data_IF_638589877969
#
_entry.id   IF_638589877969
#
_cell.length_a   1.000
_cell.length_b   1.000
_cell.length_c   1.000
_cell.angle_alpha   90.00
_cell.angle_beta   90.00
_cell.angle_gamma   90.00
#
_symmetry.space_group_name_H-M   'P 1'
#
loop_
_entity.id
_entity.type
_entity.pdbx_description
1 polymer ?
#
# COMPACT_ATOMS: atom_id res chain seq x y z
N UNK A 1 1.36 -6.20 1.65
CA UNK A 1 0.29 -6.40 1.38
C UNK A 1 -0.18 -6.74 -0.61
N UNK A 2 0.81 -6.56 -1.37
CA UNK A 2 0.33 -6.50 -2.34
C UNK A 2 0.43 -7.92 -3.46
N UNK A 3 0.95 -9.27 -2.61
CA UNK A 3 0.56 -10.28 -3.16
C UNK A 3 -0.96 -10.69 -3.11
N UNK A 4 -2.10 -10.38 -2.19
CA UNK A 4 -2.91 -11.07 -1.85
C UNK A 4 -4.08 -10.44 -3.15
N UNK A 5 -3.75 -8.82 -3.34
CA UNK A 5 -4.52 -8.10 -4.89
C UNK A 5 -4.43 -9.25 -6.39
N UNK A 6 -3.13 -8.66 -6.56
CA UNK A 6 -2.45 -9.89 -7.79
C UNK A 6 -2.96 -11.20 -7.52
N UNK A 7 -2.83 -11.90 -6.36
CA UNK A 7 -3.30 -13.61 -6.39
C UNK A 7 -4.67 -13.35 -6.71
N UNK A 8 -5.66 -12.61 -5.66
CA UNK A 8 -7.29 -12.75 -5.88
C UNK A 8 -7.52 -11.73 -7.53
N UNK A 9 -7.38 -10.90 -8.29
CA UNK A 9 -7.79 -9.86 -9.17
C UNK A 9 -6.90 -10.10 -10.14
N UNK A 10 -5.62 -10.61 -10.20
CA UNK A 10 -4.87 -10.66 -11.32
C UNK A 10 -5.35 -10.92 -12.55
N UNK A 11 -4.91 -10.76 -13.72
CA UNK A 11 -5.02 -11.92 -14.97
C UNK A 11 -3.97 -13.38 -14.61
N UNK A 12 -4.38 -14.71 -15.25
CA UNK A 12 -3.73 -15.60 -15.46
C UNK A 12 -2.05 -14.94 -15.76
N UNK A 13 -1.75 -14.19 -16.63
CA UNK A 13 -0.47 -13.43 -17.36
C UNK A 13 0.01 -12.71 -16.10
N UNK A 14 -0.35 -11.90 -15.51
CA UNK A 14 0.14 -10.66 -13.88
C UNK A 14 0.29 -12.05 -13.20
N UNK A 15 -0.38 -13.11 -12.96
CA UNK A 15 -0.39 -13.85 -11.75
C UNK A 15 1.20 -14.38 -11.71
N UNK A 16 1.68 -15.26 -13.25
CA UNK A 16 2.44 -15.89 -13.47
C UNK A 16 3.68 -14.90 -13.41
N UNK A 17 3.39 -13.81 -13.96
CA UNK A 17 5.12 -12.59 -13.83
C UNK A 17 5.17 -12.23 -12.86
N UNK A 18 3.89 -12.16 -11.78
CA UNK A 18 4.43 -11.31 -10.05
C UNK A 18 4.32 -12.68 -9.09
N UNK A 19 4.14 -13.23 -9.04
CA UNK A 19 3.46 -14.14 -7.60
C UNK A 19 5.11 -14.92 -7.77
N UNK A 20 5.29 -15.25 -8.96
CA UNK A 20 6.30 -16.37 -8.06
C UNK A 20 7.60 -16.20 -7.68
N UNK A 21 7.81 -14.40 -8.27
CA UNK A 21 9.16 -13.42 -7.91
C UNK A 21 8.61 -13.12 -6.53
N UNK A 22 7.64 -12.61 -6.05
CA UNK A 22 7.23 -12.09 -4.88
C UNK A 22 7.32 -13.01 -4.27
N UNK A 23 7.12 -14.29 -4.23
CA UNK A 23 7.52 -15.35 -3.25
C UNK A 23 9.00 -15.98 -2.82
N UNK A 24 9.77 -15.76 -3.98
CA UNK A 24 10.72 -16.12 -4.03
C UNK A 24 11.95 -14.68 -3.24
N UNK A 25 10.89 -13.42 -3.06
CA UNK A 25 11.43 -12.47 -2.42
C UNK A 25 12.23 -11.60 -3.43
N UNK A 26 12.47 -11.52 -4.84
CA UNK A 26 13.41 -10.60 -5.70
C UNK A 26 12.25 -9.90 -6.37
N UNK A 27 10.58 -9.73 -5.73
CA UNK A 27 9.68 -8.11 -6.61
C UNK A 27 9.46 -8.05 -5.31
N UNK A 28 9.40 -7.07 -4.84
CA UNK A 28 8.69 -6.01 -3.43
C UNK A 28 7.40 -5.77 -4.37
N UNK A 29 6.27 -5.57 -3.65
CA UNK A 29 5.28 -5.06 -3.92
C UNK A 29 5.27 -4.22 -2.64
N UNK A 30 4.24 -2.71 -3.34
CA UNK A 30 3.25 -1.54 -2.57
C UNK A 30 2.12 -1.49 -3.38
N UNK A 31 1.34 -1.10 -2.45
CA UNK A 31 0.00 -0.59 -2.77
C UNK A 31 -0.23 0.89 -2.32
N UNK A 32 -0.65 1.62 -3.25
CA UNK A 32 -0.27 3.05 -3.01
C UNK A 32 -2.00 4.06 -3.50
N UNK A 33 -2.03 3.95 -2.67
CA UNK A 33 -3.87 4.63 -1.92
C UNK A 33 -3.96 6.24 -1.84
N UNK A 34 -2.91 6.34 -0.93
CA UNK A 34 -3.03 7.93 -0.53
C UNK A 34 -2.18 8.67 -0.89
N UNK A 35 -2.85 9.89 -0.74
CA UNK A 35 -2.24 11.29 -1.00
C UNK A 35 -2.24 11.88 -0.56
N UNK A 36 -0.98 13.49 -0.51
CA UNK A 36 -1.19 14.33 0.36
C UNK A 36 -2.41 15.07 1.10
N UNK A 37 -3.30 14.95 -0.19
CA UNK A 37 -5.09 15.75 -0.18
C UNK A 37 -5.82 14.98 0.29
N UNK A 38 -5.57 13.73 -0.02
CA UNK A 38 -6.81 12.15 0.73
C UNK A 38 -5.70 11.16 1.23
N UNK A 39 -6.62 11.06 2.55
CA UNK A 39 -6.02 9.64 3.48
C UNK A 39 -7.23 9.05 3.78
N UNK A 40 -8.14 9.83 4.42
CA UNK A 40 -9.38 9.14 5.03
C UNK A 40 -10.00 8.99 4.32
N UNK A 41 -10.54 9.92 3.60
CA UNK A 41 -11.34 10.34 2.58
C UNK A 41 -10.78 10.31 1.17
N UNK A 42 -10.72 8.86 0.68
CA UNK A 42 -10.13 8.27 -0.28
C UNK A 42 -10.35 8.37 -1.33
N UNK A 43 -11.86 8.59 -1.52
CA UNK A 43 -12.59 9.16 -2.84
C UNK A 43 -12.62 10.70 -3.62
N UNK A 44 -11.93 11.10 -2.60
CA UNK A 44 -11.43 12.34 -2.67
C UNK A 44 -9.83 12.61 -3.59
N UNK A 45 -9.18 11.36 -3.87
CA UNK A 45 -7.93 11.46 -4.38
C UNK A 45 -7.94 12.14 -5.70
N UNK A 46 -7.08 12.57 -6.22
CA UNK A 46 -6.73 12.93 -7.50
C UNK A 46 -5.93 12.61 -8.52
N UNK A 47 -5.09 11.39 -8.26
CA UNK A 47 -4.36 10.44 -9.35
C UNK A 47 -5.51 10.24 -10.12
N UNK A 48 -5.03 10.49 -11.30
CA UNK A 48 -5.87 9.45 -12.70
C UNK A 48 -5.12 9.54 -13.54
N UNK A 49 -6.05 8.01 -14.44
CA UNK A 49 -5.03 7.70 -15.56
C UNK A 49 -5.63 8.25 -16.81
N UNK A 50 -5.68 8.61 -17.65
CA UNK A 50 -6.34 8.93 -19.38
C UNK A 50 -6.10 7.99 -20.49
N UNK A 51 -7.32 7.74 -20.82
CA UNK A 51 -7.05 6.53 -22.30
C UNK A 51 -6.13 7.60 -23.25
N UNK A 52 -5.53 7.12 -23.73
CA UNK A 52 -4.74 7.70 -25.33
C UNK A 52 -4.72 6.39 -25.88
N UNK A 53 -5.83 6.31 -27.21
CA UNK A 53 -5.60 4.82 -28.07
C UNK A 53 -5.55 3.73 -26.70
N UNK A 54 -4.48 2.92 -27.18
CA UNK A 54 -4.52 1.86 -26.31
C UNK A 54 -4.37 1.82 -24.85
N UNK A 55 -3.51 2.89 -24.70
CA UNK A 55 -2.93 3.02 -23.64
C UNK A 55 -3.62 4.05 -22.53
N UNK A 56 -2.94 3.98 -21.56
CA UNK A 56 -3.52 4.90 -20.14
C UNK A 56 -2.11 5.93 -19.90
N UNK A 57 -2.64 7.03 -19.97
CA UNK A 57 -1.48 8.20 -19.18
C UNK A 57 -1.86 8.31 -17.60
N UNK A 58 -1.24 8.07 -16.62
CA UNK A 58 -1.36 8.27 -15.15
C UNK A 58 -0.36 9.31 -14.45
N UNK A 59 -1.22 10.09 -14.08
CA UNK A 59 -1.20 11.11 -13.49
C UNK A 59 -0.99 11.40 -12.05
N UNK A 60 -0.12 12.02 -10.90
CA UNK A 60 -0.44 12.25 -10.10
C UNK A 60 0.64 11.84 -9.00
N UNK A 61 0.52 11.91 -7.56
CA UNK A 61 1.36 11.41 -6.40
C UNK A 61 0.80 10.85 -5.45
N UNK A 62 1.19 9.72 -4.99
CA UNK A 62 1.45 9.07 -3.52
C UNK A 62 2.23 9.48 -2.54
N UNK A 63 1.94 9.23 -1.37
CA UNK A 63 2.27 9.64 0.06
C UNK A 63 1.82 8.48 1.20
N UNK A 64 3.40 8.00 1.72
CA UNK A 64 2.83 7.21 3.10
C UNK A 64 3.09 5.81 2.57
N UNK A 65 3.44 5.78 1.08
CA UNK A 65 3.84 4.40 0.72
C UNK A 65 5.03 3.42 1.30
N UNK A 66 4.48 2.87 2.37
CA UNK A 66 5.12 1.30 3.40
C UNK A 66 5.86 0.37 1.53
N UNK A 67 6.80 0.14 1.95
CA UNK A 67 7.99 -0.52 0.40
C UNK A 67 8.22 0.89 -0.67
N UNK A 68 7.54 1.72 -0.47
CA UNK A 68 7.75 2.47 -1.99
C UNK A 68 8.64 2.91 -2.48
N UNK A 69 9.90 2.58 -1.51
CA UNK A 69 11.28 2.91 -2.55
C UNK A 69 11.92 1.73 -3.11
N UNK A 70 11.31 0.43 -2.56
CA UNK A 70 12.31 -0.25 -2.62
C UNK A 70 11.35 -1.71 -3.94
N UNK A 71 10.25 -0.94 -3.41
CA UNK A 71 9.19 -1.84 -4.32
C UNK A 71 9.50 -2.02 -6.25
N UNK A 72 9.47 -2.91 -6.42
CA UNK A 72 9.84 -3.47 -8.21
C UNK A 72 8.58 -3.06 -8.93
N UNK A 73 7.46 -3.43 -8.32
CA UNK A 73 6.09 -2.78 -8.33
C UNK A 73 5.10 -2.64 -8.07
N UNK A 74 4.13 -1.48 -8.08
CA UNK A 74 3.39 -0.59 -7.10
C UNK A 74 1.98 -0.76 -7.72
N UNK A 75 0.90 -1.41 -7.20
CA UNK A 75 -0.67 -1.15 -7.28
C UNK A 75 -0.81 0.05 -6.63
N UNK A 76 -1.14 1.03 -7.91
CA UNK A 76 -1.75 2.30 -7.99
C UNK A 76 -3.01 2.71 -7.86
N UNK A 77 -3.77 3.24 -7.04
CA UNK A 77 -5.40 3.61 -7.00
C UNK A 77 -5.02 4.83 -8.12
N UNK A 78 -5.55 4.61 -9.37
CA UNK A 78 -6.31 5.94 -10.48
C UNK A 78 -7.59 6.25 -10.41
N UNK A 79 -7.75 7.08 -10.56
CA UNK A 79 -9.21 7.65 -11.31
C UNK A 79 -9.38 7.57 -12.70
N UNK A 80 -10.36 6.49 -13.19
CA UNK A 80 -10.20 6.42 -14.51
C UNK A 80 -11.05 6.92 -15.52
N UNK A 81 -12.27 6.83 -14.56
CA UNK A 81 -13.67 8.05 -14.85
C UNK A 81 -13.78 9.07 -14.23
N UNK A 82 -13.41 10.43 -14.66
CA UNK A 82 -13.79 11.76 -14.41
C UNK A 82 -15.14 12.28 -14.66
N UNK A 83 -15.64 11.85 -15.03
CA UNK A 83 -17.50 11.94 -15.33
C UNK A 83 -18.59 11.53 -14.29
N UNK A 84 -18.17 10.31 -13.78
CA UNK A 84 -18.29 9.45 -12.81
C UNK A 84 -19.46 9.96 -11.70
N UNK A 85 -20.37 10.34 -11.83
CA UNK A 85 -21.36 10.75 -10.66
C UNK A 85 -20.83 10.24 -9.30
N UNK A 86 -20.65 8.96 -9.13
CA UNK A 86 -19.89 8.16 -8.29
C UNK A 86 -18.77 7.96 -8.25
N UNK A 87 -17.65 8.49 -7.52
CA UNK A 87 -16.34 8.67 -6.96
C UNK A 87 -15.50 7.00 -7.33
N UNK A 88 -16.95 6.42 -6.22
CA UNK A 88 -15.66 5.20 -5.66
C UNK A 88 -15.81 3.83 -7.71
N UNK A 89 -16.98 4.70 -8.29
CA UNK A 89 -17.42 3.75 -9.68
C UNK A 89 -16.22 3.73 -10.52
N UNK A 90 -15.56 5.37 -10.54
CA UNK A 90 -14.69 5.71 -11.39
C UNK A 90 -12.82 5.08 -11.43
N UNK A 91 -12.82 4.53 -10.24
CA UNK A 91 -11.29 4.27 -10.04
C UNK A 91 -11.34 2.57 -10.48
N UNK A 92 -9.63 2.63 -10.69
CA UNK A 92 -9.21 1.51 -11.29
C UNK A 92 -7.96 1.18 -10.33
N UNK A 93 -7.18 -0.03 -10.76
CA UNK A 93 -6.12 0.12 -10.07
C UNK A 93 -5.08 -0.97 -11.21
N UNK A 94 -3.91 0.02 -11.19
CA UNK A 94 -2.76 -0.03 -11.77
C UNK A 94 -1.40 -1.03 -11.68
N UNK A 95 -1.02 -2.04 -12.09
CA UNK A 95 0.43 -2.39 -12.04
C UNK A 95 1.66 -1.21 -12.42
N UNK A 96 2.29 -0.35 -12.07
CA UNK A 96 3.33 0.35 -12.62
C UNK A 96 4.56 -0.34 -11.85
N UNK A 97 5.42 -1.01 -12.87
CA UNK A 97 6.84 -1.48 -12.68
C UNK A 97 7.83 -0.18 -12.41
N UNK A 98 8.61 -0.28 -11.14
CA UNK A 98 9.63 0.04 -11.01
C UNK A 98 10.39 0.67 -12.57
N UNK A 99 10.94 1.94 -13.04
CA UNK A 99 11.43 1.95 -13.84
C UNK A 99 10.94 2.60 -15.22
N UNK A 100 9.34 2.64 -15.00
CA UNK A 100 8.69 2.97 -16.33
C UNK A 100 8.71 4.55 -16.49
N UNK A 101 8.86 4.94 -17.81
CA UNK A 101 9.11 6.32 -18.01
C UNK A 101 8.22 7.54 -17.35
N UNK A 102 8.69 8.42 -16.23
CA UNK A 102 7.72 8.72 -15.84
C UNK A 102 7.52 8.67 -14.38
N UNK A 103 7.72 7.28 -13.62
CA UNK A 103 6.96 6.91 -12.49
C UNK A 103 8.70 7.19 -11.50
N UNK A 104 8.45 8.06 -10.75
CA UNK A 104 9.70 8.31 -10.07
C UNK A 104 9.34 8.05 -8.45
N UNK A 105 10.76 7.55 -7.52
CA UNK A 105 10.49 7.25 -6.40
C UNK A 105 10.68 8.04 -5.81
N UNK A 106 10.12 9.48 -4.49
CA UNK A 106 10.83 10.08 -3.74
C UNK A 106 11.92 9.81 -2.45
N UNK A 107 11.47 10.64 -1.70
CA UNK A 107 12.57 10.25 -0.45
C UNK A 107 11.91 9.62 0.78
N UNK A 108 12.87 8.62 0.98
CA UNK A 108 12.12 8.02 2.19
C UNK A 108 11.79 8.95 3.38
N UNK A 109 10.54 8.66 3.61
CA UNK A 109 10.24 9.53 4.63
C UNK A 109 10.70 9.03 6.26
N UNK A 110 11.22 10.31 6.93
CA UNK A 110 12.23 10.43 8.06
C UNK A 110 10.71 10.05 9.48
N UNK A 111 10.84 9.24 10.21
CA UNK A 111 9.60 8.73 10.84
C UNK A 111 9.93 8.93 12.21
N UNK A 112 8.85 8.97 13.26
CA UNK A 112 9.28 8.49 14.78
C UNK A 112 9.25 7.21 15.00
N UNK A 113 9.24 6.16 14.15
CA UNK A 113 9.27 4.59 14.31
C UNK A 113 9.67 4.01 13.17
N UNK A 114 9.64 2.91 12.74
CA UNK A 114 9.11 2.16 11.78
C UNK A 114 10.68 2.08 11.02
N UNK A 115 11.55 2.19 11.79
CA UNK A 115 12.94 3.19 10.84
C UNK A 115 13.04 2.14 9.86
N UNK A 116 12.82 0.70 9.87
CA UNK A 116 13.82 -0.12 8.60
C UNK A 116 12.57 0.13 7.47
N UNK A 117 11.45 0.73 8.12
CA UNK A 117 10.65 0.39 6.75
C UNK A 117 10.69 1.96 5.87
N UNK A 118 10.69 1.46 4.69
CA UNK A 118 11.57 2.41 3.60
C UNK A 118 10.01 3.42 2.88
N UNK A 119 9.31 3.88 3.52
CA UNK A 119 7.91 4.55 3.00
C UNK A 119 8.40 5.66 2.22
N UNK A 120 7.61 6.16 1.43
CA UNK A 120 8.30 6.93 0.38
C UNK A 120 6.93 7.45 -0.15
N UNK A 121 7.11 8.47 -0.48
CA UNK A 121 6.21 9.48 -1.31
C UNK A 121 6.45 8.77 -3.20
N UNK A 122 5.75 8.73 -4.08
CA UNK A 122 6.00 8.56 -5.50
C UNK A 122 4.98 9.28 -6.23
N UNK A 123 5.42 9.69 -7.56
CA UNK A 123 5.34 10.60 -8.14
C UNK A 123 5.09 10.01 -9.52
N UNK A 124 4.13 10.09 -10.36
CA UNK A 124 3.60 10.01 -12.11
C UNK A 124 3.49 11.05 -12.76
N UNK A 125 4.13 10.97 -13.58
CA UNK A 125 4.12 12.27 -14.34
C UNK A 125 4.03 11.53 -15.95
N UNK A 126 2.91 11.85 -16.46
CA UNK A 126 2.89 10.93 -17.96
C UNK A 126 3.14 9.58 -18.26
N UNK A 127 3.09 9.13 -17.15
CA UNK A 127 3.49 7.39 -16.96
C UNK A 127 2.40 6.95 -18.08
N UNK A 128 3.31 6.44 -19.39
CA UNK A 128 2.37 5.64 -20.20
C UNK A 128 2.38 4.21 -19.83
N UNK A 129 0.79 3.43 -19.73
CA UNK A 129 0.86 2.46 -19.46
C UNK A 129 -0.26 1.50 -20.04
N UNK A 130 -0.07 0.44 -20.68
CA UNK A 130 -0.60 -0.54 -21.37
C UNK A 130 -1.76 -0.74 -21.19
N UNK A 131 -2.86 -1.47 -21.61
CA UNK A 131 -4.15 -1.32 -20.77
C UNK A 131 -3.74 -2.94 -19.97
N UNK A 132 -2.91 -3.87 -20.54
CA UNK A 132 -2.63 -4.92 -19.50
C UNK A 132 -2.03 -4.72 -17.99
N UNK A 133 -1.63 -3.60 -17.85
CA UNK A 133 -1.20 -2.96 -16.35
C UNK A 133 -2.58 -2.85 -15.95
N UNK A 134 -3.76 -2.82 -16.21
CA UNK A 134 -5.21 -2.51 -15.26
C UNK A 134 -4.82 -3.97 -14.73
N UNK A 135 -4.93 -4.21 -12.88
CA UNK A 135 -5.29 -5.17 -12.51
C UNK A 135 -6.45 -6.14 -12.59
N UNK A 136 -6.37 -7.36 -13.34
CA UNK A 136 -7.40 -8.08 -13.55
C UNK A 136 -7.60 -7.50 -15.24
N UNK A 137 -7.23 -7.16 -15.87
CA UNK A 137 -7.47 -6.49 -16.95
C UNK A 137 -8.31 -5.34 -17.37
N UNK A 138 -9.22 -5.81 -18.28
CA UNK A 138 -10.60 -4.80 -19.03
C UNK A 138 -11.15 -5.27 -18.02
N UNK A 139 -11.74 -6.73 -17.53
CA UNK A 139 -12.90 -6.97 -16.42
C UNK A 139 -11.98 -6.10 -14.76
N UNK A 140 -10.87 -5.64 -14.57
CA UNK A 140 -10.36 -4.86 -13.45
C UNK A 140 -10.87 -3.18 -13.60
N UNK A 141 -11.20 -2.83 -15.08
CA UNK A 141 -11.64 -1.29 -15.06
C UNK A 141 -12.32 -0.69 -14.00
N UNK A 142 -12.51 -0.12 -13.50
CA UNK A 142 -13.74 0.66 -12.19
C UNK A 142 -14.02 -0.49 -10.93
N UNK A 143 -13.51 -1.08 -10.97
CA UNK A 143 -13.65 -1.99 -10.16
C UNK A 143 -12.61 -1.90 -8.59
N UNK A 144 -11.53 -0.72 -8.86
CA UNK A 144 -10.95 -0.42 -7.65
C UNK A 144 -11.06 -0.02 -6.54
N UNK A 145 -12.25 0.34 -6.36
CA UNK A 145 -12.49 0.63 -5.14
C UNK A 145 -12.81 -0.25 -4.24
N UNK A 146 -13.71 -1.25 -5.08
CA UNK A 146 -14.27 -2.20 -4.38
C UNK A 146 -13.16 -3.63 -3.84
N UNK A 147 -12.26 -4.05 -4.85
CA UNK A 147 -11.25 -4.53 -4.86
C UNK A 147 -10.13 -4.33 -3.71
N UNK A 148 -10.21 -2.37 -3.51
CA UNK A 148 -9.62 -2.08 -2.13
C UNK A 148 -10.70 -2.57 -0.75
N UNK A 149 -11.58 -2.62 -1.19
CA UNK A 149 -12.31 -2.43 0.02
C UNK A 149 -12.64 -3.69 0.76
N UNK A 150 -12.44 -4.71 0.07
CA UNK A 150 -12.06 -6.36 0.30
C UNK A 150 -11.27 -6.43 0.76
N UNK A 151 -10.18 -6.01 0.26
CA UNK A 151 -8.48 -6.68 0.59
C UNK A 151 -8.15 -5.32 1.98
N UNK A 152 -8.62 -4.43 2.17
CA UNK A 152 -8.58 -3.65 3.66
C UNK A 152 -9.46 -4.50 4.79
N UNK A 153 -9.92 -5.61 4.66
CA UNK A 153 -10.49 -6.13 5.78
C UNK A 153 -9.54 -7.19 6.24
N UNK A 154 -8.63 -7.46 5.10
CA UNK A 154 -7.10 -8.63 5.45
C UNK A 154 -6.32 -7.72 5.95
N UNK A 155 -6.17 -6.31 5.38
CA UNK A 155 -5.34 -5.75 6.01
C UNK A 155 -5.56 -5.13 7.74
N UNK A 156 -6.77 -4.65 7.93
CA UNK A 156 -6.92 -4.47 9.12
C UNK A 156 -6.69 -5.50 9.93
N UNK A 157 -6.61 -6.51 9.74
CA UNK A 157 -7.34 -7.96 10.61
C UNK A 157 -5.47 -8.22 11.00
N UNK A 158 -4.65 -7.71 9.82
CA UNK A 158 -3.67 -8.00 10.07
C UNK A 158 -2.83 -7.06 11.05
N UNK A 159 -3.27 -5.65 11.01
CA UNK A 159 -2.48 -4.82 11.84
C UNK A 159 -2.92 -5.05 13.44
N UNK A 160 -4.56 -5.46 13.55
CA UNK A 160 -4.83 -5.72 14.97
C UNK A 160 -3.98 -6.74 15.82
N UNK A 161 -3.64 -8.19 14.70
CA UNK A 161 -2.64 -8.96 15.23
C UNK A 161 -1.51 -8.58 15.97
N UNK A 162 -0.70 -8.00 14.79
CA UNK A 162 0.61 -6.68 15.40
C UNK A 162 0.84 -6.28 16.33
N UNK A 163 -0.45 -5.34 16.75
CA UNK A 163 -0.54 -4.83 17.58
C UNK A 163 -1.21 -5.53 19.11
N UNK A 164 -1.55 -6.69 18.68
CA UNK A 164 -1.63 -7.30 20.63
C UNK A 164 -0.50 -7.82 20.30
N UNK A 165 0.22 -8.45 19.36
CA UNK A 165 1.36 -9.21 19.78
C UNK A 165 2.33 -8.05 20.05
N UNK A 166 2.64 -7.19 19.70
CA UNK A 166 3.36 -5.78 20.82
C UNK A 166 3.00 -5.50 21.82
N UNK A 167 1.54 -5.16 22.14
CA UNK A 167 1.00 -5.31 23.61
C UNK A 167 1.21 -5.92 24.49
N UNK A 168 0.86 -7.63 24.12
CA UNK A 168 1.87 -8.32 24.86
C UNK A 168 3.44 -8.75 25.38
N UNK A 169 4.14 -8.31 24.11
CA UNK A 169 5.43 -8.06 24.40
C UNK A 169 5.76 -7.04 25.38
N UNK A 170 5.00 -5.75 25.31
CA UNK A 170 5.62 -4.83 25.86
C UNK A 170 5.14 -4.78 27.82
N UNK A 171 4.19 -5.35 27.91
CA UNK A 171 3.65 -6.73 28.85
C UNK A 171 4.62 -7.04 29.65
N UNK A 172 5.06 -7.89 28.56
CA UNK A 172 5.88 -9.38 29.59
C UNK A 172 7.59 -8.34 29.76
N UNK A 173 7.82 -7.25 29.06
CA UNK A 173 9.12 -6.28 29.42
C UNK A 173 8.64 -6.00 29.90
N UNK A 174 7.80 -4.99 30.53
CA UNK A 174 7.36 -4.18 31.79
C UNK A 174 7.29 -4.41 32.98
N UNK A 175 6.64 -5.88 33.26
CA UNK A 175 6.46 -7.05 34.31
C UNK A 175 7.93 -7.51 34.45
N UNK A 176 8.80 -7.75 33.51
CA UNK A 176 9.42 -8.19 34.21
C UNK A 176 10.55 -7.17 34.98
N UNK A 177 10.72 -5.92 33.89
CA UNK A 177 11.43 -4.99 34.69
C UNK A 177 10.68 -4.68 35.82
N UNK A 178 10.00 -4.19 36.41
CA UNK A 178 8.86 -3.77 37.47
C UNK A 178 8.96 -5.37 38.61
N UNK A 179 9.11 -6.13 38.06
CA UNK A 179 9.43 -7.09 39.50
C UNK A 179 11.04 -7.22 39.80
N UNK A 180 11.80 -6.76 38.78
CA UNK A 180 13.73 -6.74 39.46
C UNK A 180 14.18 -5.37 39.88
N UNK A 181 13.40 -4.59 39.63
CA UNK A 181 13.97 -3.03 39.33
C UNK A 181 13.42 -2.63 41.26
N UNK A 182 14.47 -2.35 42.08
CA UNK A 182 13.91 -1.64 43.59
C UNK A 182 14.19 -0.23 43.33
N UNK A 183 13.58 0.20 44.62
CA UNK A 183 12.71 1.56 44.80
C UNK A 183 12.08 1.82 45.94
N UNK A 184 12.64 2.93 46.96
CA UNK A 184 11.85 2.83 48.34
C UNK A 184 11.62 1.81 48.83
N UNK A 185 12.80 0.79 48.61
CA UNK A 185 12.97 -0.08 49.80
C UNK A 185 12.39 -1.90 49.44
N UNK A 186 11.28 -1.13 48.41
CA UNK A 186 10.78 -2.60 47.34
C UNK A 186 11.11 -2.88 46.34
N UNK A 187 10.10 -3.76 45.67
CA UNK A 187 10.52 -4.20 44.40
C UNK A 187 9.07 -2.86 43.43
N UNK A 188 9.39 -2.42 42.52
CA UNK A 188 8.14 -1.33 41.48
C UNK A 188 7.16 -2.13 42.00
N UNK A 189 6.77 -3.46 41.72
CA UNK A 189 5.57 -4.23 41.67
C UNK A 189 4.90 -4.30 42.80
N UNK A 190 5.55 -3.57 43.82
CA UNK A 190 5.03 -3.62 45.40
C UNK A 190 4.68 -1.92 45.12
N UNK A 191 4.64 -1.24 44.63
CA UNK A 191 4.18 -0.05 44.63
C UNK A 191 2.84 0.32 44.25
N UNK A 192 1.72 0.47 44.76
CA UNK A 192 0.41 1.07 44.26
C UNK A 192 0.57 2.29 43.68
#
# INVERSE_FOLDING_TARGET
MAIPYISVYGTPEQKSNYLPRMVRGECIGAVAMTEPSAGSDLQGMRTYAKKDGDDWILNGSKVFITNGYLADVVIVAAITDLESNRKAHGMSLFLVDAGTPGFNKGRILEKIGEKSSDTAELFFEDVRLPSSAILGGEAGLHKGFYSLMEQLQRERLSIGVCAQSLAESVFELTRDYVLKRKAFGKTLSKLQ
#
